data_IF_997835790619
#
_entry.id   IF_997835790619
#
_cell.length_a   1.000
_cell.length_b   1.000
_cell.length_c   1.000
_cell.angle_alpha   90.00
_cell.angle_beta   90.00
_cell.angle_gamma   90.00
#
_symmetry.space_group_name_H-M   'P 1'
#
loop_
_entity.id
_entity.type
_entity.pdbx_description
1 polymer ?
#
# COMPACT_ATOMS: atom_id res chain seq x y z
N UNK A 1 7.44 -27.38 -32.40
CA UNK A 1 6.74 -26.37 -31.53
C UNK A 1 6.98 -26.08 -30.08
N UNK A 2 6.86 -24.42 -30.11
CA UNK A 2 7.28 -23.61 -28.92
C UNK A 2 6.60 -24.28 -27.82
N UNK A 3 7.00 -23.95 -26.59
CA UNK A 3 6.28 -24.69 -25.21
C UNK A 3 6.23 -23.69 -24.72
N UNK A 4 5.11 -22.34 -24.83
CA UNK A 4 4.71 -21.52 -24.13
C UNK A 4 4.58 -21.54 -22.77
N UNK A 5 5.94 -21.57 -21.81
CA UNK A 5 6.03 -21.00 -20.52
C UNK A 5 5.52 -19.84 -19.68
N UNK A 6 4.15 -19.97 -19.44
CA UNK A 6 3.06 -19.29 -18.59
C UNK A 6 3.99 -19.18 -16.83
N UNK A 7 4.68 -17.73 -16.87
CA UNK A 7 4.93 -17.75 -15.39
C UNK A 7 3.55 -17.03 -14.55
N UNK A 8 3.45 -17.50 -13.49
CA UNK A 8 2.09 -16.46 -12.84
C UNK A 8 2.77 -15.58 -11.47
N UNK A 9 2.73 -14.51 -11.52
CA UNK A 9 3.22 -13.66 -10.72
C UNK A 9 1.99 -12.92 -9.20
N UNK A 10 2.83 -12.73 -8.50
CA UNK A 10 1.65 -12.05 -6.94
C UNK A 10 2.55 -11.24 -6.15
N UNK A 11 2.26 -9.63 -5.83
CA UNK A 11 2.73 -9.25 -4.49
C UNK A 11 3.53 -9.98 -4.01
N UNK A 12 4.94 -9.96 -3.25
CA UNK A 12 5.76 -10.30 -2.55
C UNK A 12 5.22 -10.09 -1.30
N UNK A 13 4.61 -8.39 -0.88
CA UNK A 13 4.23 -8.12 0.20
C UNK A 13 3.19 -8.49 0.95
N UNK A 14 2.42 -9.95 -0.06
CA UNK A 14 1.22 -10.58 0.56
C UNK A 14 2.03 -11.74 1.58
N UNK A 15 3.03 -12.07 1.36
CA UNK A 15 3.69 -12.95 2.56
C UNK A 15 4.42 -12.09 3.72
N UNK A 16 4.91 -12.71 5.07
CA UNK A 16 5.15 -12.62 6.18
C UNK A 16 6.48 -12.64 6.14
N UNK A 17 7.65 -11.45 5.93
CA UNK A 17 9.01 -11.54 6.04
C UNK A 17 9.41 -12.22 4.69
N UNK A 18 10.87 -12.29 4.25
CA UNK A 18 10.61 -12.86 2.96
C UNK A 18 11.56 -14.39 3.05
N UNK A 19 11.26 -14.82 4.31
CA UNK A 19 11.80 -16.00 4.51
C UNK A 19 10.65 -17.01 4.37
N UNK A 20 9.62 -16.30 4.67
CA UNK A 20 8.08 -17.27 4.67
C UNK A 20 7.45 -17.67 3.70
N UNK A 21 6.78 -18.30 3.59
CA UNK A 21 5.55 -18.85 2.39
C UNK A 21 5.93 -18.20 1.11
N UNK A 22 5.70 -19.28 0.11
CA UNK A 22 5.49 -18.25 -1.16
C UNK A 22 4.29 -17.15 -1.39
N UNK A 23 4.53 -15.96 -1.59
CA UNK A 23 3.54 -14.71 -1.53
C UNK A 23 2.15 -15.90 -1.94
N UNK A 24 2.12 -16.78 -3.27
CA UNK A 24 0.97 -17.31 -3.48
C UNK A 24 0.09 -18.25 -2.75
N UNK A 25 0.96 -18.93 -2.20
CA UNK A 25 0.18 -19.70 -1.19
C UNK A 25 -0.71 -18.87 -0.17
N UNK A 26 -0.18 -17.81 0.47
CA UNK A 26 -0.78 -16.74 1.20
C UNK A 26 -2.10 -16.16 0.82
N UNK A 27 -1.90 -15.82 -0.52
CA UNK A 27 -2.91 -15.35 -1.54
C UNK A 27 -3.99 -16.55 -1.86
N UNK A 28 -3.53 -17.35 -2.17
CA UNK A 28 -4.28 -18.32 -2.47
C UNK A 28 -5.29 -18.70 -0.98
N UNK A 29 -4.46 -18.91 0.53
CA UNK A 29 -4.97 -19.01 1.67
C UNK A 29 -6.20 -18.52 1.70
N UNK A 30 -5.97 -16.65 1.56
CA UNK A 30 -6.99 -15.70 2.11
C UNK A 30 -7.72 -15.44 0.82
N UNK A 31 -7.76 -15.51 -0.10
CA UNK A 31 -9.00 -16.25 -0.98
C UNK A 31 -9.53 -17.12 -0.20
N UNK A 32 -9.00 -18.35 -0.09
CA UNK A 32 -10.13 -19.23 0.22
C UNK A 32 -10.83 -19.46 1.28
N UNK A 33 -10.29 -18.24 2.59
CA UNK A 33 -11.29 -18.47 3.76
C UNK A 33 -11.71 -16.94 3.97
N UNK A 34 -11.57 -15.95 3.21
CA UNK A 34 -12.30 -14.67 2.91
C UNK A 34 -11.84 -14.15 3.86
N UNK A 35 -10.19 -13.72 3.69
CA UNK A 35 -9.09 -12.98 4.78
C UNK A 35 -10.10 -11.71 4.84
N UNK A 36 -9.47 -10.88 5.36
CA UNK A 36 -9.74 -9.42 6.33
C UNK A 36 -9.08 -8.58 5.85
N UNK A 37 -8.93 -7.18 5.45
CA UNK A 37 -7.80 -6.67 4.88
C UNK A 37 -8.18 -5.20 5.35
N UNK A 38 -7.27 -4.62 5.61
CA UNK A 38 -6.99 -3.01 6.47
C UNK A 38 -5.90 -2.15 4.62
N UNK A 39 -6.64 -1.28 4.72
CA UNK A 39 -5.56 -0.74 3.38
C UNK A 39 -5.68 1.12 4.61
N UNK A 40 -4.44 1.10 4.98
CA UNK A 40 -4.59 2.56 5.37
C UNK A 40 -3.59 3.44 4.31
N UNK A 41 -4.04 4.76 3.96
CA UNK A 41 -3.49 5.55 3.45
C UNK A 41 -3.59 6.95 3.86
N UNK A 42 -2.12 7.17 4.35
CA UNK A 42 -1.93 9.13 4.78
C UNK A 42 -0.64 9.71 3.80
N UNK A 43 -1.33 10.63 3.08
CA UNK A 43 -0.54 11.90 2.40
C UNK A 43 -0.81 13.43 2.68
N UNK A 44 -0.19 13.98 2.89
CA UNK A 44 -0.39 15.42 2.33
C UNK A 44 -1.95 16.01 2.63
N UNK A 45 -2.25 15.83 3.65
CA UNK A 45 -3.81 16.25 4.58
C UNK A 45 -4.33 15.58 4.18
N UNK A 46 -4.42 14.26 3.53
CA UNK A 46 -5.35 12.90 3.39
C UNK A 46 -5.37 12.08 3.72
N UNK A 47 -6.42 11.73 4.69
CA UNK A 47 -6.27 9.84 5.20
C UNK A 47 -7.41 9.48 4.37
N UNK A 48 -7.19 7.83 4.15
CA UNK A 48 -8.13 6.94 3.65
C UNK A 48 -7.82 6.16 4.28
N UNK A 49 -8.77 5.31 4.88
CA UNK A 49 -8.84 3.52 5.34
C UNK A 49 -10.17 3.06 4.70
N UNK A 50 -10.15 1.76 4.62
CA UNK A 50 -11.33 0.96 4.08
C UNK A 50 -10.46 -0.82 4.43
N UNK A 51 -11.47 -1.15 5.73
CA UNK A 51 -12.12 -2.46 6.00
C UNK A 51 -12.53 -3.27 5.33
N UNK A 52 -11.95 -4.41 4.34
CA UNK A 52 -12.44 -4.86 3.30
C UNK A 52 -12.28 -6.26 3.92
N UNK A 53 -12.99 -7.19 3.59
CA UNK A 53 -13.12 -8.79 3.52
C UNK A 53 -13.61 -9.13 2.20
N UNK A 54 -12.31 -10.54 1.87
CA UNK A 54 -12.26 -11.10 0.16
C UNK A 54 -13.55 -11.83 0.76
N UNK A 55 -14.58 -11.96 -1.07
CA UNK A 55 -15.26 -12.69 -0.31
C UNK A 55 -15.48 -13.81 -1.84
N UNK A 56 -15.28 -14.96 -1.60
CA UNK A 56 -14.65 -15.98 -2.19
C UNK A 56 -14.90 -16.16 -3.48
N UNK A 57 -16.63 -16.18 -3.08
CA UNK A 57 -17.53 -16.45 -4.81
C UNK A 57 -17.43 -15.54 -5.68
N UNK A 58 -17.00 -14.39 -5.65
CA UNK A 58 -16.60 -13.25 -5.83
C UNK A 58 -15.04 -13.33 -6.60
N UNK A 59 -14.89 -13.80 -5.95
CA UNK A 59 -13.03 -13.90 -6.91
C UNK A 59 -13.26 -14.84 -7.87
N UNK A 60 -13.75 -15.84 -7.63
CA UNK A 60 -13.68 -17.19 -8.46
C UNK A 60 -14.28 -16.57 -9.56
N UNK A 61 -15.48 -15.63 -9.47
CA UNK A 61 -15.88 -15.35 -10.42
C UNK A 61 -15.25 -13.79 -11.49
N UNK A 62 -14.95 -14.07 -12.71
CA UNK A 62 -14.43 -12.73 -13.69
C UNK A 62 -15.31 -11.87 -13.83
N UNK A 63 -16.67 -11.94 -13.66
CA UNK A 63 -17.78 -10.97 -14.05
C UNK A 63 -17.80 -9.93 -13.54
N UNK A 64 -17.47 -10.32 -12.39
CA UNK A 64 -17.90 -9.27 -10.62
C UNK A 64 -16.25 -8.89 -10.72
N UNK A 65 -16.85 -7.36 -10.88
CA UNK A 65 -16.08 -6.56 -10.73
C UNK A 65 -14.77 -6.22 -9.05
N UNK A 66 -15.95 -6.31 -8.38
CA UNK A 66 -15.81 -6.09 -6.56
C UNK A 66 -15.92 -7.62 -6.22
N UNK A 67 -14.55 -7.41 -5.90
CA UNK A 67 -13.85 -9.00 -5.06
C UNK A 67 -13.89 -8.70 -3.37
N UNK A 68 -14.63 -7.83 -3.36
CA UNK A 68 -14.39 -7.43 -1.34
C UNK A 68 -15.55 -7.38 -1.02
N UNK A 69 -16.50 -7.45 0.47
CA UNK A 69 -16.97 -6.82 1.01
C UNK A 69 -16.60 -5.65 1.74
N UNK A 70 -17.21 -4.38 1.90
CA UNK A 70 -16.56 -3.40 2.64
C UNK A 70 -17.50 -3.47 4.15
N UNK A 71 -16.27 -3.93 5.15
CA UNK A 71 -16.57 -3.90 6.80
C UNK A 71 -17.00 -2.44 7.18
N UNK A 72 -15.83 -1.47 6.85
CA UNK A 72 -16.40 -0.18 7.22
C UNK A 72 -15.09 0.88 6.17
N UNK A 73 -15.48 1.99 6.11
CA UNK A 73 -14.30 2.76 5.58
C UNK A 73 -14.18 4.43 6.25
N UNK A 74 -13.02 5.05 6.62
CA UNK A 74 -13.05 6.28 6.68
C UNK A 74 -12.12 7.16 6.24
N UNK A 75 -12.70 8.28 5.73
CA UNK A 75 -11.93 9.19 5.10
C UNK A 75 -12.15 10.75 5.07
N UNK A 76 -10.74 11.55 5.40
CA UNK A 76 -10.67 13.06 5.92
C UNK A 76 -9.45 13.47 4.96
N UNK A 77 -9.53 14.71 5.17
CA UNK A 77 -8.66 15.23 4.36
C UNK A 77 -8.74 16.58 5.11
N UNK A 78 -7.56 17.52 5.07
CA UNK A 78 -7.22 18.96 5.99
C UNK A 78 -6.16 19.55 5.43
N UNK A 79 -6.63 21.02 4.49
CA UNK A 79 -5.28 21.48 4.55
C UNK A 79 -4.04 22.39 5.03
N UNK A 80 -3.29 21.04 4.81
CA UNK A 80 -2.11 21.31 5.85
C UNK A 80 -0.64 21.82 4.90
N UNK A 81 -0.81 22.00 3.74
CA UNK A 81 0.48 22.75 3.00
C UNK A 81 -0.30 23.85 2.33
N UNK A 82 1.01 24.90 1.73
CA UNK A 82 0.80 25.96 1.09
C UNK A 82 0.64 25.57 -0.35
N UNK A 83 -0.34 26.07 -1.58
CA UNK A 83 -0.51 25.94 -2.83
C UNK A 83 0.57 25.96 -3.56
N UNK A 84 2.00 26.76 -3.15
CA UNK A 84 3.14 27.58 -3.41
C UNK A 84 4.31 27.07 -3.31
N UNK A 85 4.44 26.56 -2.10
CA UNK A 85 5.56 26.28 -1.32
C UNK A 85 5.89 25.16 -0.51
N UNK A 86 5.38 23.87 -1.30
CA UNK A 86 5.75 22.60 -0.88
C UNK A 86 6.48 22.64 0.32
N UNK A 87 5.83 22.18 1.22
CA UNK A 87 6.24 21.22 2.98
C UNK A 87 5.53 21.36 3.84
N UNK A 88 5.16 20.79 4.72
CA UNK A 88 4.74 20.58 6.06
C UNK A 88 4.80 21.91 7.03
N UNK A 89 3.89 22.19 7.85
CA UNK A 89 4.27 23.58 8.59
C UNK A 89 5.52 22.75 9.73
N UNK A 90 5.05 21.58 10.30
CA UNK A 90 6.00 21.23 11.11
C UNK A 90 7.37 20.77 10.86
N UNK A 91 7.51 20.56 10.14
CA UNK A 91 8.91 19.81 8.77
C UNK A 91 9.98 21.65 9.03
N UNK A 92 8.86 22.42 8.88
CA UNK A 92 10.16 24.07 8.79
C UNK A 92 9.79 24.26 10.37
N UNK A 93 9.15 24.45 10.94
CA UNK A 93 8.97 24.88 12.74
C UNK A 93 10.17 24.36 13.31
N UNK A 94 10.01 22.66 12.93
CA UNK A 94 11.12 21.79 13.38
C UNK A 94 12.65 22.59 13.16
N UNK A 95 13.03 23.77 12.05
CA UNK A 95 14.10 24.36 12.06
C UNK A 95 14.51 25.41 12.40
N UNK A 96 13.67 25.63 13.78
CA UNK A 96 13.83 26.58 14.41
C UNK A 96 13.19 28.17 14.14
N UNK A 97 12.93 27.99 12.82
CA UNK A 97 12.02 29.26 12.07
C UNK A 97 11.13 29.02 12.35
N UNK A 98 10.11 29.62 13.59
CA UNK A 98 9.13 29.61 13.75
C UNK A 98 8.19 30.71 13.07
N UNK A 99 7.31 30.26 12.25
CA UNK A 99 6.28 31.54 11.74
C UNK A 99 5.12 31.58 12.76
N UNK A 100 4.93 32.96 12.73
CA UNK A 100 4.01 33.48 13.75
C UNK A 100 2.37 34.21 12.90
N UNK A 101 2.57 33.60 11.89
CA UNK A 101 1.30 34.23 10.99
C UNK A 101 0.12 33.63 10.96
N UNK A 102 -1.25 34.13 10.55
CA UNK A 102 -2.25 33.62 10.73
C UNK A 102 -2.52 32.52 10.01
N UNK A 103 -1.81 32.31 8.82
CA UNK A 103 -1.31 31.21 7.59
C UNK A 103 -0.36 29.94 8.74
N UNK A 104 0.12 30.24 8.99
CA UNK A 104 0.84 29.62 9.49
C UNK A 104 0.06 27.97 10.98
N UNK A 105 -0.58 29.33 11.67
CA UNK A 105 -1.27 28.83 12.91
C UNK A 105 -2.68 27.88 12.44
N UNK A 106 -3.39 28.43 11.24
CA UNK A 106 -3.97 27.58 10.56
C UNK A 106 -3.90 26.12 10.38
N UNK A 107 -2.20 26.06 9.74
CA UNK A 107 -1.82 24.69 8.79
C UNK A 107 -1.45 23.91 9.97
N UNK A 108 -0.92 24.79 10.91
CA UNK A 108 -0.49 23.91 12.61
C UNK A 108 -1.94 23.15 13.25
N UNK A 109 -3.22 23.88 13.03
CA UNK A 109 -4.24 23.95 13.63
C UNK A 109 -4.50 22.10 12.93
N UNK A 110 -4.87 22.34 11.51
CA UNK A 110 -4.93 21.44 10.77
C UNK A 110 -4.20 19.74 10.50
N UNK A 111 -2.79 20.53 10.72
CA UNK A 111 -1.92 19.29 10.76
C UNK A 111 -2.55 18.77 12.67
N UNK A 112 -2.83 19.36 13.59
CA UNK A 112 -3.43 18.38 14.35
C UNK A 112 -4.86 17.96 14.24
N UNK A 113 -5.38 18.64 14.14
CA UNK A 113 -6.67 18.03 14.13
C UNK A 113 -6.94 17.05 13.02
N UNK A 114 -5.68 16.86 11.75
CA UNK A 114 -5.64 15.52 11.17
C UNK A 114 -5.19 14.49 11.83
N UNK A 115 -3.98 14.65 12.51
CA UNK A 115 -3.66 13.67 13.96
C UNK A 115 -5.17 13.02 14.47
N UNK A 116 -5.58 13.79 14.87
CA UNK A 116 -7.05 13.96 15.72
C UNK A 116 -7.55 12.75 14.89
N UNK A 117 -7.89 13.15 13.19
CA UNK A 117 -9.43 12.11 13.14
C UNK A 117 -8.59 10.44 12.47
N UNK A 118 -7.30 10.69 12.58
CA UNK A 118 -6.75 9.66 12.36
C UNK A 118 -6.57 8.49 13.23
N UNK A 119 -6.12 9.51 14.86
CA UNK A 119 -6.37 8.56 15.99
C UNK A 119 -7.63 8.21 16.48
N UNK A 120 -9.11 8.72 16.19
CA UNK A 120 -9.63 8.50 16.15
C UNK A 120 -10.72 7.08 15.82
N UNK A 121 -9.86 7.50 14.03
CA UNK A 121 -10.42 6.34 13.45
C UNK A 121 -9.90 5.17 13.73
N UNK A 122 -8.32 5.12 14.39
CA UNK A 122 -7.33 3.71 14.39
C UNK A 122 -7.89 2.91 15.63
N UNK A 123 -8.85 4.07 16.74
CA UNK A 123 -9.35 3.77 18.14
C UNK A 123 -10.48 3.16 17.73
N UNK A 124 -11.46 3.57 17.05
CA UNK A 124 -12.54 2.74 16.45
C UNK A 124 -12.73 1.42 15.79
N UNK A 125 -11.52 1.47 15.15
CA UNK A 125 -10.88 -0.15 14.40
C UNK A 125 -10.21 -0.79 15.19
N UNK A 126 -10.20 -0.75 16.38
CA UNK A 126 -9.22 -1.50 17.47
C UNK A 126 -9.28 -2.99 17.65
N UNK A 127 -10.74 -3.36 17.46
CA UNK A 127 -10.74 -4.89 17.77
C UNK A 127 -10.79 -5.35 16.12
N UNK A 128 -10.47 -4.66 15.15
CA UNK A 128 -10.68 -4.93 13.26
C UNK A 128 -9.14 -5.43 12.88
N UNK A 129 -8.62 -4.01 13.40
CA UNK A 129 -7.26 -3.64 13.43
C UNK A 129 -6.03 -5.46 14.19
N UNK A 130 -6.96 -5.38 15.30
CA UNK A 130 -6.27 -6.47 15.96
C UNK A 130 -6.42 -8.30 15.34
N UNK A 131 -7.88 -8.51 14.75
CA UNK A 131 -8.12 -9.80 14.26
C UNK A 131 -7.84 -9.37 12.78
N UNK A 132 -7.67 -8.53 12.27
CA UNK A 132 -7.38 -8.32 10.56
C UNK A 132 -6.13 -9.44 10.24
N UNK A 133 -6.19 -10.06 9.42
CA UNK A 133 -4.89 -10.33 8.48
C UNK A 133 -4.35 -9.62 7.08
N UNK A 134 -4.17 -9.09 7.29
CA UNK A 134 -3.64 -7.93 6.18
C UNK A 134 -3.89 -6.47 6.30
N UNK A 135 -2.67 -5.42 6.68
CA UNK A 135 -2.82 -4.29 7.11
C UNK A 135 -1.65 -3.53 5.91
N UNK A 136 -2.21 -3.21 4.67
CA UNK A 136 -1.46 -2.49 4.16
C UNK A 136 -1.53 -0.93 3.72
N UNK A 137 -0.15 0.06 4.15
CA UNK A 137 -0.22 1.03 4.08
C UNK A 137 0.40 1.83 3.14
N UNK A 138 0.25 2.85 2.75
CA UNK A 138 0.74 4.24 2.08
C UNK A 138 0.63 5.57 2.79
N UNK A 139 1.73 5.26 3.61
CA UNK A 139 2.27 6.81 4.56
C UNK A 139 3.47 7.09 3.98
N UNK A 140 4.41 7.99 3.09
CA UNK A 140 5.73 8.48 2.67
C UNK A 140 6.20 9.05 3.63
N UNK A 141 7.47 9.43 3.53
CA UNK A 141 8.29 10.12 4.88
C UNK A 141 7.67 9.77 6.09
N UNK A 142 7.66 11.10 6.67
CA UNK A 142 7.02 11.77 8.10
C UNK A 142 5.86 10.84 7.86
N UNK A 143 4.82 10.72 7.57
CA UNK A 143 3.59 10.17 7.56
C UNK A 143 3.61 9.11 7.83
N UNK A 144 4.53 8.00 7.58
CA UNK A 144 4.80 6.67 8.80
C UNK A 144 4.73 7.08 10.33
N UNK A 145 5.71 7.80 10.49
CA UNK A 145 5.77 8.07 12.02
C UNK A 145 4.40 8.19 12.45
N UNK A 146 3.84 9.32 11.87
CA UNK A 146 2.61 9.69 12.55
C UNK A 146 1.68 8.60 12.80
N UNK A 147 1.48 7.93 11.60
CA UNK A 147 0.34 7.02 11.29
C UNK A 147 1.17 5.82 12.37
N UNK A 148 1.62 5.49 12.70
CA UNK A 148 2.10 4.73 13.87
C UNK A 148 2.19 4.50 14.43
N UNK A 149 2.48 6.55 14.95
CA UNK A 149 2.01 7.00 16.95
C UNK A 149 0.27 7.05 16.66
N UNK A 150 -0.34 7.44 15.89
CA UNK A 150 -1.75 7.24 16.07
C UNK A 150 -2.63 6.27 16.58
N UNK A 151 -1.91 4.87 16.02
CA UNK A 151 -2.29 3.76 15.97
C UNK A 151 -1.29 3.08 17.15
N UNK A 152 -0.56 3.90 18.30
CA UNK A 152 0.20 3.41 18.86
C UNK A 152 -0.79 2.10 20.05
N UNK A 153 -0.51 0.98 19.45
CA UNK A 153 -1.61 0.14 20.68
C UNK A 153 -1.94 -0.91 19.54
N UNK A 154 -2.82 -0.59 18.40
CA UNK A 154 -3.01 -1.80 17.73
C UNK A 154 -1.75 -1.74 16.24
N UNK A 155 -1.27 -1.16 16.09
CA UNK A 155 -0.16 -1.16 15.08
C UNK A 155 1.11 -0.96 15.85
N UNK A 156 2.34 -1.92 15.30
CA UNK A 156 3.29 -1.94 15.93
C UNK A 156 4.17 -1.72 15.12
N UNK A 157 5.39 -1.64 14.73
CA UNK A 157 6.66 -1.29 14.18
C UNK A 157 7.00 -3.22 14.46
N UNK A 158 6.86 -3.98 13.30
CA UNK A 158 7.52 -5.08 13.55
C UNK A 158 6.14 -5.81 13.29
N UNK A 159 5.15 -5.48 13.14
CA UNK A 159 4.05 -6.57 13.05
C UNK A 159 3.69 -6.93 11.67
N UNK A 160 3.95 -8.38 11.68
CA UNK A 160 4.15 -8.93 10.15
C UNK A 160 2.67 -8.84 9.73
N UNK A 161 1.75 -8.60 9.84
CA UNK A 161 0.49 -7.89 9.26
C UNK A 161 1.05 -6.34 8.44
N UNK A 162 1.53 -5.40 9.01
CA UNK A 162 1.23 -4.27 8.67
C UNK A 162 2.73 -4.11 7.97
N UNK A 163 2.22 -3.92 6.33
CA UNK A 163 2.97 -3.94 5.21
C UNK A 163 2.93 -2.91 4.25
N UNK A 164 3.93 -2.06 3.40
CA UNK A 164 4.15 -1.42 2.54
C UNK A 164 3.31 -1.55 1.60
N UNK A 165 2.25 -0.89 0.73
CA UNK A 165 1.75 -1.09 -0.75
C UNK A 165 3.01 -1.14 -1.02
N UNK A 166 3.41 -1.60 -2.31
CA UNK A 166 4.45 -2.24 -3.04
C UNK A 166 4.36 -1.53 -4.78
N UNK A 167 3.24 -0.38 -4.86
CA UNK A 167 3.06 -0.04 -5.98
C UNK A 167 2.53 1.65 -5.75
N UNK A 168 2.51 2.38 -6.95
CA UNK A 168 2.44 3.48 -6.58
C UNK A 168 0.53 3.99 -6.37
N UNK A 169 0.26 5.08 -5.79
CA UNK A 169 -0.97 5.20 -5.23
C UNK A 169 -1.44 6.57 -5.76
N UNK A 170 -2.90 6.69 -5.62
CA UNK A 170 -3.24 7.71 -6.08
C UNK A 170 -3.40 8.74 -4.58
N UNK A 171 -4.32 9.92 -4.55
CA UNK A 171 -5.09 10.65 -3.53
C UNK A 171 -5.46 9.55 -2.71
N UNK A 172 -4.96 9.63 -1.73
CA UNK A 172 -5.78 8.89 -0.49
C UNK A 172 -7.33 9.35 -0.46
N UNK A 173 -8.35 7.96 -0.91
CA UNK A 173 -9.85 8.40 -0.96
C UNK A 173 -10.23 7.18 -0.78
N UNK A 174 -11.46 6.75 0.04
CA UNK A 174 -11.99 5.33 -0.40
C UNK A 174 -11.84 4.52 -1.69
N UNK A 175 -12.15 5.49 -2.89
CA UNK A 175 -12.30 4.32 -4.41
C UNK A 175 -10.79 4.38 -4.73
N UNK A 176 -9.51 4.71 -3.60
CA UNK A 176 -8.19 4.63 -4.11
C UNK A 176 -7.91 3.18 -3.04
N UNK A 177 -8.85 3.30 -1.80
CA UNK A 177 -8.30 2.24 -0.99
C UNK A 177 -8.99 0.76 -1.64
N UNK A 178 -10.12 0.84 -2.20
CA UNK A 178 -10.94 0.02 -3.08
C UNK A 178 -9.57 -0.47 -4.22
N UNK A 179 -8.95 0.23 -4.85
CA UNK A 179 -8.00 0.35 -6.16
C UNK A 179 -7.54 -1.07 -5.79
N UNK A 180 -6.27 -0.32 -4.57
CA UNK A 180 -5.40 -0.95 -3.66
C UNK A 180 -5.61 -2.19 -3.41
N UNK A 181 -6.97 -2.72 -2.77
CA UNK A 181 -7.29 -4.14 -3.00
C UNK A 181 -7.45 -4.91 -3.67
N UNK A 182 -8.15 -4.50 -4.44
CA UNK A 182 -8.10 -4.75 -5.75
C UNK A 182 -6.79 -5.54 -6.45
N UNK A 183 -5.66 -4.52 -6.60
CA UNK A 183 -4.36 -4.79 -6.79
C UNK A 183 -3.67 -5.57 -6.33
N UNK A 184 -3.75 -5.64 -5.26
CA UNK A 184 -2.91 -6.40 -4.02
C UNK A 184 -3.29 -7.94 -4.40
N UNK A 185 -4.99 -8.41 -4.53
CA UNK A 185 -5.28 -9.51 -4.80
C UNK A 185 -5.17 -10.18 -6.02
N UNK A 186 -4.42 -9.69 -7.43
CA UNK A 186 -4.77 -9.96 -8.70
C UNK A 186 -3.12 -10.80 -8.90
N UNK A 187 -3.90 -11.68 -9.40
CA UNK A 187 -2.48 -12.76 -9.98
C UNK A 187 -2.45 -12.49 -11.64
N UNK A 188 -0.80 -12.14 -11.66
CA UNK A 188 -0.24 -11.56 -13.20
C UNK A 188 0.25 -12.77 -13.63
N UNK A 189 -0.09 -12.76 -15.43
CA UNK A 189 0.61 -13.38 -15.84
C UNK A 189 1.69 -13.15 -16.73
N UNK A 190 2.55 -13.58 -16.99
CA UNK A 190 3.91 -12.88 -18.01
C UNK A 190 4.20 -14.08 -18.73
N UNK A 191 4.82 -13.64 -20.16
CA UNK A 191 4.95 -14.69 -21.11
C UNK A 191 6.73 -14.59 -20.65
N UNK A 192 7.18 -15.99 -20.86
CA UNK A 192 8.71 -16.18 -20.12
C UNK A 192 9.53 -15.65 -22.31
N UNK A 193 10.16 -14.50 -22.52
CA UNK A 193 10.80 -14.79 -23.65
C UNK A 193 12.06 -15.63 -23.81
N UNK A 194 12.20 -16.77 -24.54
CA UNK A 194 13.54 -17.41 -24.37
C UNK A 194 14.75 -16.37 -25.41
N UNK A 195 16.09 -15.97 -24.09
CA UNK A 195 16.97 -15.86 -24.98
C UNK A 195 16.96 -16.53 -25.82
N UNK A 196 17.44 -15.76 -26.88
CA UNK A 196 18.16 -16.28 -28.26
C UNK A 196 19.46 -16.46 -27.51
N UNK A 197 20.24 -17.09 -27.63
CA UNK A 197 21.79 -17.81 -27.75
C UNK A 197 22.16 -17.01 -28.75
N UNK A 198 22.88 -15.75 -29.28
CA UNK A 198 23.96 -15.25 -30.07
C UNK A 198 24.94 -16.19 -29.73
N UNK A 199 24.92 -17.39 -30.93
CA UNK A 199 26.63 -17.96 -30.84
C UNK A 199 27.35 -16.63 -31.17
N UNK A 200 28.39 -16.65 -30.99
CA UNK A 200 29.18 -15.98 -31.27
C UNK A 200 30.22 -16.73 -32.16
N UNK A 201 30.05 -16.17 -33.77
CA UNK A 201 30.83 -16.65 -34.75
C UNK A 201 32.38 -16.15 -34.72
N UNK A 202 33.04 -17.21 -34.19
CA UNK A 202 34.62 -17.42 -34.33
C UNK A 202 35.03 -17.11 -35.85
N UNK A 203 35.23 -15.69 -36.05
CA UNK A 203 35.88 -15.28 -37.45
C UNK A 203 37.49 -15.62 -37.18
N UNK A 204 37.44 -17.28 -38.12
CA UNK A 204 38.83 -17.59 -38.18
C UNK A 204 39.84 -17.08 -39.48
N UNK A 205 40.33 -15.63 -39.05
CA UNK A 205 40.88 -14.82 -39.86
C UNK A 205 42.21 -15.74 -40.10
N UNK A 206 42.45 -16.72 -40.80
CA UNK A 206 44.02 -17.81 -41.36
C UNK A 206 44.62 -16.71 -42.31
N UNK A 207 45.89 -16.45 -42.55
CA UNK A 207 46.76 -15.97 -43.17
C UNK A 207 46.36 -16.23 -44.79
N UNK A 208 47.16 -15.60 -45.38
CA UNK A 208 47.54 -14.89 -46.42
C UNK A 208 47.89 -14.25 -47.32
N UNK A 209 49.47 -13.75 -47.35
CA UNK A 209 50.61 -13.68 -48.70
C UNK A 209 51.16 -11.83 -48.43
#
# INVERSE_FOLDING_TARGET
>A
MAVLTILLGVWRSLAAKPDGQPSLQELQALRRRGGTWVILMLRGGHFAAAALRLVPSRIASRSVSDKFEVLDHRSSHRYVTRAKAGGRQSAKDATGKYARSAGSRLRRYNEAALAEDVRQALHDWQDLLKTCDQVHVHAPGSNWKDLMTAGAGVLRPGDDRVRRIPFTTRRPTFSETKRVARILVTVYRFAKEESVDKADGVDTGAAGA
#
